data_IF_367224891824
#
_entry.id   IF_367224891824
#
_cell.length_a   1.000
_cell.length_b   1.000
_cell.length_c   1.000
_cell.angle_alpha   90.00
_cell.angle_beta   90.00
_cell.angle_gamma   90.00
#
_symmetry.space_group_name_H-M   'P 1'
#
loop_
_entity.id
_entity.type
_entity.pdbx_description
1 polymer ?
#
# COMPACT_ATOMS: atom_id res chain seq x y z
N UNK A 1 6.15 -28.69 -16.79
CA UNK A 1 7.06 -27.31 -16.88
C UNK A 1 6.01 -26.06 -17.77
N UNK A 2 4.95 -26.85 -18.31
CA UNK A 2 4.03 -25.56 -19.38
C UNK A 2 3.36 -24.78 -18.35
N UNK A 3 2.89 -25.67 -17.53
CA UNK A 3 1.41 -25.18 -16.50
C UNK A 3 1.88 -24.08 -15.49
N UNK A 4 3.31 -23.85 -14.85
CA UNK A 4 3.11 -23.07 -14.10
C UNK A 4 4.23 -21.58 -14.49
N UNK A 5 4.48 -21.86 -16.14
CA UNK A 5 4.50 -20.86 -16.67
C UNK A 5 3.60 -20.16 -17.01
N UNK A 6 2.23 -20.70 -17.83
CA UNK A 6 1.06 -20.31 -17.88
C UNK A 6 -0.16 -19.47 -17.23
N UNK A 7 0.88 -20.21 -16.01
CA UNK A 7 -0.41 -19.73 -14.69
C UNK A 7 0.35 -18.41 -14.89
N UNK A 8 1.59 -18.02 -14.68
CA UNK A 8 2.61 -16.61 -14.46
C UNK A 8 2.15 -15.99 -15.21
N UNK A 9 1.92 -16.28 -16.49
CA UNK A 9 1.65 -15.48 -17.83
C UNK A 9 -0.17 -15.17 -17.48
N UNK A 10 -1.02 -15.92 -16.94
CA UNK A 10 -2.47 -15.29 -17.00
C UNK A 10 -2.60 -14.52 -15.11
N UNK A 11 -1.78 -14.53 -14.48
CA UNK A 11 -1.27 -13.98 -13.13
C UNK A 11 -0.55 -12.76 -13.26
N UNK A 12 0.16 -12.58 -14.51
CA UNK A 12 1.02 -11.48 -15.28
C UNK A 12 -0.19 -10.28 -15.87
N UNK A 13 -1.11 -11.00 -16.65
CA UNK A 13 -2.03 -10.53 -17.43
C UNK A 13 -3.37 -10.89 -17.45
N UNK A 14 -4.18 -9.78 -16.72
CA UNK A 14 -5.46 -10.05 -16.35
C UNK A 14 -6.09 -10.10 -17.89
N UNK A 15 -6.99 -11.19 -18.12
CA UNK A 15 -7.94 -11.02 -19.66
C UNK A 15 -8.96 -10.25 -19.59
N UNK A 16 -8.33 -8.65 -20.14
CA UNK A 16 -8.86 -7.59 -20.90
C UNK A 16 -10.56 -7.12 -21.01
N UNK A 17 -11.24 -8.91 -21.46
CA UNK A 17 -12.46 -8.79 -21.50
C UNK A 17 -12.72 -8.87 -19.75
N UNK A 18 -12.52 -9.62 -19.21
CA UNK A 18 -12.92 -10.00 -17.86
C UNK A 18 -13.00 -8.67 -16.83
N UNK A 19 -11.46 -7.95 -16.93
CA UNK A 19 -11.47 -6.39 -16.64
C UNK A 19 -11.90 -5.74 -16.96
N UNK A 20 -12.19 -5.26 -18.27
CA UNK A 20 -13.55 -4.32 -18.54
C UNK A 20 -14.86 -4.44 -17.43
N UNK A 21 -15.32 -5.95 -17.49
CA UNK A 21 -16.90 -6.05 -16.99
C UNK A 21 -16.50 -5.69 -15.31
N UNK A 22 -15.50 -5.72 -15.03
CA UNK A 22 -15.32 -5.55 -13.30
C UNK A 22 -15.65 -4.07 -12.97
N UNK A 23 -13.99 -3.79 -13.95
CA UNK A 23 -14.33 -2.09 -13.89
C UNK A 23 -15.57 -1.02 -13.98
N UNK A 24 -16.28 -1.81 -14.75
CA UNK A 24 -17.97 -0.83 -14.40
C UNK A 24 -18.04 -0.44 -13.34
N UNK A 25 -18.12 -1.63 -12.48
CA UNK A 25 -18.44 -1.30 -11.01
C UNK A 25 -17.53 -0.55 -10.12
N UNK A 26 -16.47 -0.47 -10.70
CA UNK A 26 -15.18 0.23 -9.68
C UNK A 26 -15.28 2.13 -10.31
N UNK A 27 -15.74 2.21 -11.33
CA UNK A 27 -15.91 3.41 -12.09
C UNK A 27 -17.33 3.78 -11.79
N UNK A 28 -18.25 3.34 -11.25
CA UNK A 28 -19.18 3.42 -10.94
C UNK A 28 -19.24 4.25 -9.56
N UNK A 29 -18.37 4.31 -9.02
CA UNK A 29 -17.88 4.55 -7.41
C UNK A 29 -17.47 5.85 -7.27
N UNK A 30 -17.86 6.72 -6.27
CA UNK A 30 -17.34 7.93 -6.31
C UNK A 30 -16.06 8.28 -6.06
N UNK A 31 -15.09 9.05 -6.62
CA UNK A 31 -13.84 9.23 -6.60
C UNK A 31 -12.97 8.93 -4.62
N UNK A 32 -13.64 9.33 -4.12
CA UNK A 32 -13.06 8.78 -2.84
C UNK A 32 -13.38 7.66 -2.11
N UNK A 33 -14.36 6.44 -2.54
CA UNK A 33 -14.64 5.62 -2.56
C UNK A 33 -13.60 5.09 -3.71
N UNK A 34 -13.20 5.29 -4.80
CA UNK A 34 -12.56 4.45 -5.51
C UNK A 34 -11.26 4.83 -5.09
N UNK A 35 -10.42 5.62 -4.42
CA UNK A 35 -9.35 5.70 -3.75
C UNK A 35 -8.89 4.95 -2.60
N UNK A 36 -10.35 4.77 -1.59
CA UNK A 36 -10.74 4.17 -0.71
C UNK A 36 -10.48 2.29 -1.79
N UNK A 37 -11.22 2.04 -2.43
CA UNK A 37 -11.00 1.03 -3.25
C UNK A 37 -9.38 0.33 -3.34
N UNK A 38 -8.76 1.68 -4.00
CA UNK A 38 -7.58 0.71 -4.19
C UNK A 38 -7.13 0.61 -3.39
N UNK A 39 -6.62 1.46 -1.83
CA UNK A 39 -6.09 1.36 -1.02
C UNK A 39 -5.94 -0.21 -0.47
N UNK A 40 -7.86 -1.02 -0.25
CA UNK A 40 -8.15 -1.45 0.08
C UNK A 40 -7.39 -2.89 -0.76
N UNK A 41 -7.28 -3.10 -2.17
CA UNK A 41 -6.57 -3.88 -2.84
C UNK A 41 -5.23 -4.10 -2.70
N UNK A 42 -4.91 -2.96 -2.43
CA UNK A 42 -3.15 -2.84 -2.53
C UNK A 42 -2.23 -3.19 -0.99
N UNK A 43 -3.44 -3.02 0.44
CA UNK A 43 -2.71 -2.85 1.28
C UNK A 43 -3.93 -3.47 2.54
N UNK A 44 -4.77 -3.62 2.70
CA UNK A 44 -5.95 -4.10 3.24
C UNK A 44 -6.58 -5.46 3.38
N UNK A 45 -6.41 -6.33 2.20
CA UNK A 45 -7.25 -7.34 1.69
C UNK A 45 -6.76 -8.16 2.98
N UNK A 46 -8.23 -8.91 3.93
CA UNK A 46 -7.70 -9.73 4.72
C UNK A 46 -7.73 -8.80 6.20
N UNK A 47 -7.62 -7.59 5.99
CA UNK A 47 -7.17 -6.46 7.57
C UNK A 47 -8.78 -6.46 8.09
N UNK A 48 -8.54 -6.35 9.43
CA UNK A 48 -10.46 -6.02 9.86
C UNK A 48 -10.94 -4.64 9.90
N UNK A 49 -11.93 -4.42 8.96
CA UNK A 49 -12.70 -3.08 8.89
C UNK A 49 -12.57 -2.49 9.67
N UNK A 50 -12.52 -2.33 11.26
CA UNK A 50 -12.60 -1.73 12.24
C UNK A 50 -10.84 -0.53 11.82
N UNK A 51 -9.93 -1.24 11.85
CA UNK A 51 -8.82 -0.73 11.83
C UNK A 51 -8.06 -0.20 10.40
N UNK A 52 -8.71 -0.67 9.24
CA UNK A 52 -8.93 -0.14 7.83
C UNK A 52 -9.37 1.37 7.73
N UNK A 53 -10.91 1.68 8.52
CA UNK A 53 -11.50 2.76 8.96
C UNK A 53 -10.64 3.66 9.92
N UNK A 54 -10.02 3.25 10.69
CA UNK A 54 -9.36 4.12 11.36
C UNK A 54 -8.41 4.60 10.80
N UNK A 55 -7.16 4.08 9.71
CA UNK A 55 -6.42 4.37 9.01
C UNK A 55 -6.89 5.65 8.32
N UNK A 56 -7.82 5.70 7.15
CA UNK A 56 -8.48 5.98 6.04
C UNK A 56 -9.34 7.37 6.78
N UNK A 57 -9.82 7.14 7.88
CA UNK A 57 -10.34 8.53 8.52
C UNK A 57 -9.48 9.87 8.88
N UNK A 58 -7.69 8.47 9.06
CA UNK A 58 -6.86 9.78 9.68
C UNK A 58 -6.11 10.32 7.96
N UNK A 59 -5.99 9.54 7.07
CA UNK A 59 -6.18 10.23 5.91
C UNK A 59 -6.60 11.57 5.48
N UNK A 60 -7.79 11.78 6.06
CA UNK A 60 -8.78 12.58 5.62
C UNK A 60 -10.24 12.12 4.88
N UNK A 61 -10.12 11.16 4.71
CA UNK A 61 -11.64 10.13 4.20
C UNK A 61 -12.68 9.79 5.14
N UNK A 62 -13.86 9.78 4.19
CA UNK A 62 -14.72 9.43 5.25
C UNK A 62 -15.33 7.58 4.63
N UNK A 63 -14.02 7.12 5.59
CA UNK A 63 -15.06 5.70 4.40
C UNK A 63 -16.30 5.12 5.56
N UNK A 64 -16.66 4.10 4.00
CA UNK A 64 -18.15 3.55 3.98
C UNK A 64 -18.00 2.36 3.75
N UNK A 65 -18.11 1.16 4.09
CA UNK A 65 -17.84 -0.21 3.51
C UNK A 65 -19.15 -0.09 2.65
N UNK A 66 -20.59 0.73 2.35
CA UNK A 66 -21.56 -0.31 1.98
C UNK A 66 -21.35 0.78 0.09
N UNK A 67 -20.79 1.16 -0.24
CA UNK A 67 -20.76 1.09 -1.81
C UNK A 67 -20.11 -0.21 -2.62
N UNK A 68 -19.27 -0.43 -1.50
CA UNK A 68 -18.28 -1.97 -1.86
C UNK A 68 -18.90 -3.00 -2.13
N UNK A 69 -19.80 -2.93 -0.58
CA UNK A 69 -20.60 -4.59 -0.47
C UNK A 69 -21.71 -4.10 -1.32
N UNK A 70 -22.33 -3.05 -1.31
CA UNK A 70 -23.50 -3.17 -2.79
C UNK A 70 -23.40 -3.47 -4.09
N UNK A 71 -22.01 -3.07 -4.76
CA UNK A 71 -21.14 -3.41 -6.12
C UNK A 71 -20.63 -4.36 -5.71
N UNK A 72 -20.82 -5.69 -4.78
CA UNK A 72 -20.18 -7.08 -5.13
C UNK A 72 -18.58 -6.73 -4.75
N UNK A 73 -17.81 -6.04 -4.81
CA UNK A 73 -16.40 -5.19 -4.85
C UNK A 73 -15.56 -5.60 -3.83
N UNK A 74 -16.33 -5.68 -2.35
CA UNK A 74 -15.66 -6.29 -1.13
C UNK A 74 -16.46 -6.92 -0.20
N UNK A 75 -16.25 -7.39 1.04
CA UNK A 75 -17.30 -8.56 1.59
C UNK A 75 -16.13 -8.09 2.64
N UNK A 76 -17.09 -8.23 4.05
CA UNK A 76 -16.40 -8.74 5.17
C UNK A 76 -17.16 -10.08 5.89
N UNK A 77 -15.82 -11.29 5.57
CA UNK A 77 -15.94 -12.44 6.38
C UNK A 77 -16.62 -11.92 7.80
N UNK A 78 -17.13 -13.71 8.28
CA UNK A 78 -17.11 -13.89 9.65
C UNK A 78 -16.73 -12.93 11.06
N UNK A 79 -14.80 -12.71 10.66
CA UNK A 79 -14.23 -12.89 11.47
C UNK A 79 -14.36 -10.93 11.52
N UNK A 80 -15.07 -10.30 10.45
CA UNK A 80 -15.10 -8.69 10.59
C UNK A 80 -13.75 -8.44 9.22
N UNK A 81 -12.89 -9.35 8.62
CA UNK A 81 -11.75 -9.03 7.84
C UNK A 81 -12.39 -8.54 6.47
N UNK A 82 -12.01 -8.06 5.68
CA UNK A 82 -11.94 -7.49 4.38
C UNK A 82 -11.97 -8.66 3.34
N UNK A 83 -12.77 -9.29 3.03
CA UNK A 83 -12.40 -9.71 1.54
C UNK A 83 -12.22 -9.57 -0.05
N UNK A 84 -11.34 -9.76 -0.60
CA UNK A 84 -12.05 -9.02 -1.86
C UNK A 84 -11.38 -10.57 -2.78
N UNK A 85 -11.96 -10.92 -3.77
CA UNK A 85 -11.75 -11.79 -4.94
C UNK A 85 -10.82 -12.06 -5.43
N UNK A 86 -10.12 -12.23 -5.96
CA UNK A 86 -8.20 -12.46 -6.62
C UNK A 86 -8.75 -11.47 -8.00
N UNK A 87 -9.91 -11.95 -8.94
CA UNK A 87 -9.90 -10.90 -9.91
C UNK A 87 -10.42 -9.19 -9.75
N UNK A 88 -10.85 -9.22 -8.75
CA UNK A 88 -11.03 -7.74 -8.25
C UNK A 88 -10.01 -7.05 -7.82
N UNK A 89 -9.50 -7.81 -6.95
CA UNK A 89 -8.10 -7.21 -6.89
C UNK A 89 -6.90 -6.83 -7.54
N UNK A 90 -7.19 -8.37 -8.76
CA UNK A 90 -5.88 -7.83 -9.97
C UNK A 90 -6.70 -6.63 -10.37
N UNK A 91 -8.16 -6.37 -10.54
CA UNK A 91 -8.64 -4.79 -11.22
C UNK A 91 -8.15 -3.96 -10.54
N UNK A 92 -8.20 -3.74 -9.57
CA UNK A 92 -7.36 -2.29 -8.86
C UNK A 92 -5.68 -2.13 -9.09
N UNK A 93 -5.30 -3.40 -9.08
CA UNK A 93 -3.61 -3.82 -9.49
C UNK A 93 -3.50 -3.06 -10.66
N UNK A 94 -4.44 -3.47 -11.96
CA UNK A 94 -4.41 -3.06 -13.58
C UNK A 94 -5.03 -1.34 -13.03
N UNK A 95 -6.29 -0.99 -12.67
CA UNK A 95 -6.27 0.59 -12.85
C UNK A 95 -4.81 1.31 -12.46
N UNK A 96 -4.22 0.49 -11.13
CA UNK A 96 -3.10 1.32 -10.90
C UNK A 96 -1.97 1.50 -11.82
N UNK A 97 -1.53 0.63 -12.50
CA UNK A 97 -0.75 -0.40 -13.28
C UNK A 97 -1.48 1.22 -14.71
N UNK A 98 -2.34 1.05 -14.81
CA UNK A 98 -2.89 2.12 -15.96
C UNK A 98 -2.90 3.86 -15.45
N UNK A 99 -2.44 4.20 -14.25
CA UNK A 99 -2.40 5.79 -13.93
C UNK A 99 -0.97 6.25 -14.73
N UNK A 100 0.37 5.15 -14.65
CA UNK A 100 1.40 5.03 -15.48
C UNK A 100 1.96 3.85 -15.69
N UNK A 101 1.36 3.52 -17.02
CA UNK A 101 2.27 1.82 -17.85
C UNK A 101 3.68 2.31 -17.68
N UNK A 102 4.46 3.36 -17.94
CA UNK A 102 5.70 3.18 -18.37
C UNK A 102 6.47 3.69 -17.29
N UNK A 103 5.60 4.67 -16.26
CA UNK A 103 7.15 5.15 -15.49
C UNK A 103 6.04 4.72 -13.77
N UNK A 104 6.66 3.65 -13.11
CA UNK A 104 6.62 2.87 -12.32
C UNK A 104 6.12 3.71 -11.19
N UNK A 105 7.84 4.93 -10.59
CA UNK A 105 7.23 5.23 -9.57
C UNK A 105 6.52 6.82 -9.38
N UNK A 106 5.70 6.94 -10.68
CA UNK A 106 4.18 7.94 -11.13
C UNK A 106 3.29 6.93 -10.78
N UNK A 107 2.83 5.62 -10.42
CA UNK A 107 1.50 5.44 -9.90
C UNK A 107 1.45 5.76 -8.93
N UNK A 108 0.15 5.79 -8.49
CA UNK A 108 -0.01 6.83 -6.78
C UNK A 108 -0.02 5.48 -5.61
N UNK A 109 -0.10 4.16 -6.13
CA UNK A 109 0.24 2.94 -4.91
C UNK A 109 1.29 2.10 -5.39
N UNK A 110 2.37 1.69 -4.72
CA UNK A 110 3.32 0.85 -5.14
C UNK A 110 2.88 -0.48 -4.42
N UNK A 111 3.70 -1.72 -4.67
CA UNK A 111 3.94 -2.61 -4.17
C UNK A 111 4.97 -3.70 -4.33
N UNK A 112 6.17 -3.29 -4.96
CA UNK A 112 7.59 -3.66 -5.42
C UNK A 112 8.30 -2.54 -4.93
N UNK A 113 9.76 -3.29 -4.16
CA UNK A 113 10.97 -2.39 -4.12
C UNK A 113 11.20 -1.81 -5.54
N UNK A 114 11.03 -2.35 -6.83
CA UNK A 114 11.93 -2.04 -8.09
C UNK A 114 11.18 -0.90 -8.20
N UNK A 115 10.26 -0.81 -7.85
CA UNK A 115 8.90 0.50 -8.15
C UNK A 115 9.29 1.90 -7.23
N UNK A 116 10.03 1.39 -5.87
CA UNK A 116 10.22 2.50 -5.03
C UNK A 116 11.72 3.85 -5.43
N UNK A 117 12.50 3.32 -5.82
CA UNK A 117 13.43 3.93 -6.49
C UNK A 117 13.27 5.12 -7.12
N UNK A 118 12.28 5.37 -8.08
CA UNK A 118 12.36 6.37 -8.80
C UNK A 118 11.16 7.14 -8.40
N UNK A 119 10.29 7.00 -7.06
CA UNK A 119 9.00 7.57 -6.88
C UNK A 119 9.33 8.83 -6.51
N UNK A 120 7.92 9.45 -7.14
CA UNK A 120 7.80 10.71 -7.02
C UNK A 120 6.85 11.38 -6.36
N UNK A 121 5.93 12.36 -6.51
CA UNK A 121 5.36 13.31 -5.49
C UNK A 121 3.69 12.55 -6.12
N UNK A 122 3.40 11.99 -6.81
CA UNK A 122 2.26 10.97 -7.00
C UNK A 122 1.78 10.09 -6.12
N UNK A 123 2.80 9.50 -5.24
CA UNK A 123 2.90 8.30 -4.64
C UNK A 123 2.06 8.67 -3.28
N UNK A 124 1.01 7.43 -2.66
CA UNK A 124 0.56 7.97 -1.74
C UNK A 124 0.59 6.48 -0.69
N UNK A 125 1.04 5.13 -1.40
CA UNK A 125 1.04 4.59 -0.78
C UNK A 125 1.88 3.43 -0.99
N UNK A 126 2.77 2.57 -0.44
CA UNK A 126 3.63 1.70 -0.78
C UNK A 126 3.51 0.62 0.26
N UNK A 127 3.64 -0.30 -0.12
CA UNK A 127 3.62 -2.16 1.09
C UNK A 127 5.03 -2.83 -0.07
N UNK A 128 5.88 -2.89 0.89
CA UNK A 128 7.02 -4.04 0.76
C UNK A 128 6.55 -4.93 1.76
N UNK A 129 5.97 -6.46 1.27
CA UNK A 129 5.79 -7.78 1.62
C UNK A 129 5.56 -8.72 0.70
N UNK A 130 6.47 -9.03 0.04
CA UNK A 130 7.58 -9.82 -1.13
C UNK A 130 6.99 -11.64 -0.39
N UNK A 131 6.40 -12.68 -1.17
CA UNK A 131 6.15 -13.60 -0.62
C UNK A 131 7.55 -14.23 0.23
N UNK A 132 9.24 -14.38 -0.38
CA UNK A 132 9.79 -14.27 0.14
C UNK A 132 10.86 -13.26 0.70
N UNK A 133 11.79 -13.40 1.64
CA UNK A 133 12.73 -11.96 2.17
C UNK A 133 13.32 -11.39 1.32
N UNK A 134 13.71 -10.25 0.97
CA UNK A 134 14.40 -9.82 0.10
C UNK A 134 15.03 -8.75 0.33
N UNK A 135 16.48 -8.58 0.38
CA UNK A 135 16.98 -7.64 1.06
C UNK A 135 17.43 -6.84 -0.62
N UNK A 136 17.08 -5.21 0.03
CA UNK A 136 17.27 -4.26 -1.10
C UNK A 136 18.97 -3.52 -0.88
N UNK A 137 19.47 -3.76 -2.03
CA UNK A 137 21.03 -3.11 -1.78
C UNK A 137 21.06 -1.91 -2.50
N UNK A 138 20.12 -1.22 -3.92
CA UNK A 138 19.98 -0.14 -4.29
C UNK A 138 19.47 0.53 -4.06
N UNK A 139 19.29 0.74 -2.59
CA UNK A 139 18.51 1.34 -2.10
C UNK A 139 18.88 3.15 -1.91
N UNK A 140 18.49 4.02 -1.95
CA UNK A 140 18.79 5.65 -1.19
C UNK A 140 18.08 6.02 -0.36
N UNK A 141 19.32 6.62 0.35
CA UNK A 141 18.54 6.66 2.06
C UNK A 141 17.45 8.10 1.74
N UNK A 142 17.43 9.34 0.80
CA UNK A 142 16.96 10.29 -0.05
C UNK A 142 15.30 9.73 -0.71
N UNK A 143 15.15 8.09 -0.68
CA UNK A 143 14.62 7.37 -1.49
C UNK A 143 13.02 8.67 -1.08
N UNK A 144 12.37 8.90 -0.12
CA UNK A 144 10.93 9.01 0.41
C UNK A 144 11.44 10.67 0.06
N UNK A 145 12.09 11.37 -0.10
CA UNK A 145 12.41 12.61 -0.76
C UNK A 145 11.53 13.38 -1.05
N UNK A 146 10.79 12.75 -2.17
CA UNK A 146 9.44 13.62 -3.28
C UNK A 146 8.63 13.10 -2.90
N UNK A 147 8.25 11.74 -2.17
CA UNK A 147 6.99 11.37 -2.22
C UNK A 147 6.48 12.10 -0.85
N UNK A 148 5.89 13.57 -0.87
CA UNK A 148 5.10 14.33 -0.05
C UNK A 148 4.07 13.95 -0.10
N UNK A 149 3.37 12.97 -0.30
CA UNK A 149 1.68 12.58 -0.38
C UNK A 149 1.86 11.37 0.33
N UNK A 150 2.84 10.71 0.50
CA UNK A 150 2.59 9.10 1.08
C UNK A 150 2.43 8.92 2.50
N UNK A 151 0.94 8.07 2.67
CA UNK A 151 0.22 8.40 3.58
C UNK A 151 0.00 7.25 4.57
N UNK A 152 0.52 5.85 3.57
CA UNK A 152 0.67 4.55 3.93
C UNK A 152 1.95 3.90 3.55
N UNK A 153 2.96 3.48 4.83
CA UNK A 153 3.95 2.38 4.58
C UNK A 153 4.00 1.79 5.04
N UNK A 154 4.11 0.33 4.38
CA UNK A 154 4.25 -0.53 5.37
C UNK A 154 5.36 -1.76 4.23
N UNK A 155 6.09 -2.14 5.21
CA UNK A 155 7.73 -2.93 5.05
C UNK A 155 7.55 -4.01 5.67
N UNK A 156 7.49 -5.47 5.07
CA UNK A 156 7.47 -6.21 6.45
C UNK A 156 8.35 -7.92 6.11
N UNK A 157 8.35 -7.79 5.08
CA UNK A 157 8.96 -9.27 4.23
C UNK A 157 10.63 -8.49 3.77
N UNK A 158 10.72 -6.96 3.78
CA UNK A 158 11.96 -6.57 3.03
C UNK A 158 12.76 -5.95 3.73
N UNK A 159 14.16 -5.68 3.65
CA UNK A 159 15.28 -5.11 4.60
C UNK A 159 15.97 -4.24 3.86
N UNK A 160 16.33 -3.39 4.25
CA UNK A 160 17.39 -2.17 3.48
C UNK A 160 18.93 -1.99 4.47
N UNK A 161 19.83 -1.96 3.78
CA UNK A 161 21.23 -2.02 4.44
C UNK A 161 21.15 -0.63 4.99
N UNK A 162 20.24 0.71 5.09
CA UNK A 162 20.49 2.22 5.46
C UNK A 162 19.19 2.57 5.78
N UNK A 163 19.38 3.41 6.78
CA UNK A 163 18.20 3.99 7.18
C UNK A 163 17.35 5.27 6.15
N UNK A 164 16.65 5.58 6.29
CA UNK A 164 16.12 6.29 5.13
C UNK A 164 16.73 8.32 5.74
N UNK A 165 17.17 8.78 5.20
CA UNK A 165 17.47 10.15 5.82
C UNK A 165 16.07 10.98 6.05
N UNK A 166 15.43 10.59 5.04
CA UNK A 166 13.89 11.63 5.31
C UNK A 166 12.62 10.62 5.87
N UNK A 167 11.73 10.87 6.26
CA UNK A 167 10.42 10.40 5.91
C UNK A 167 9.71 11.51 5.95
N UNK A 168 8.21 11.03 5.08
CA UNK A 168 7.47 12.35 4.76
C UNK A 168 6.52 12.62 6.31
N UNK A 169 6.21 12.88 6.49
CA UNK A 169 5.13 13.96 7.54
C UNK A 169 3.65 13.87 7.33
N UNK A 170 3.36 13.39 5.80
CA UNK A 170 2.05 12.88 5.29
C UNK A 170 1.76 11.54 5.87
N UNK A 171 2.12 10.94 6.66
CA UNK A 171 2.09 9.68 6.86
C UNK A 171 1.02 9.89 7.89
N UNK A 172 0.53 8.04 7.92
CA UNK A 172 -0.68 8.58 8.77
C UNK A 172 -0.39 6.59 9.49
N UNK A 173 -0.40 5.88 8.32
CA UNK A 173 0.41 4.38 8.81
C UNK A 173 1.62 4.10 8.44
N UNK A 174 2.39 3.47 9.68
CA UNK A 174 3.74 2.87 9.28
C UNK A 174 3.83 1.82 9.94
N UNK A 175 4.04 0.83 8.94
CA UNK A 175 4.63 -0.58 10.01
C UNK A 175 5.84 -0.64 9.30
N UNK A 176 6.54 -1.23 10.36
CA UNK A 176 7.90 -0.97 9.10
C UNK A 176 9.19 -2.40 10.27
N UNK A 177 8.80 -3.16 9.59
CA UNK A 177 9.29 -4.60 10.74
C UNK A 177 11.19 -4.42 10.00
N UNK A 178 11.89 -4.55 10.98
CA UNK A 178 13.04 -4.76 11.28
C UNK A 178 13.62 -3.28 10.80
N UNK A 179 13.02 -1.78 11.23
CA UNK A 179 13.32 -0.72 10.65
C UNK A 179 14.72 -0.49 11.14
N UNK A 180 15.81 0.23 10.33
CA UNK A 180 17.32 -0.10 9.97
C UNK A 180 17.97 1.03 11.00
N UNK A 181 17.17 1.94 11.84
CA UNK A 181 17.72 2.55 12.84
C UNK A 181 17.56 3.18 14.19
N UNK A 182 18.10 3.52 15.36
CA UNK A 182 17.64 3.39 16.76
C UNK A 182 16.80 5.06 16.52
N UNK A 183 16.86 5.96 15.75
CA UNK A 183 16.24 6.47 16.01
C UNK A 183 15.54 7.25 14.28
N UNK A 184 14.14 7.74 14.23
CA UNK A 184 13.61 8.74 13.08
C UNK A 184 14.98 9.81 12.42
N UNK A 185 14.81 9.70 11.24
CA UNK A 185 14.63 11.23 10.74
C UNK A 185 14.56 12.64 11.56
N UNK A 186 15.62 13.53 11.50
CA UNK A 186 15.31 15.07 12.32
C UNK A 186 14.17 15.62 12.01
N UNK A 187 13.89 15.66 10.70
CA UNK A 187 12.64 16.81 10.47
C UNK A 187 11.21 15.74 10.69
N UNK A 188 10.96 14.31 10.56
CA UNK A 188 10.04 13.93 10.99
C UNK A 188 9.35 13.67 11.95
N UNK A 189 7.98 14.31 12.38
CA UNK A 189 7.34 14.64 13.28
C UNK A 189 6.23 13.47 13.04
N UNK A 190 5.86 12.54 14.03
CA UNK A 190 4.86 11.63 13.62
C UNK A 190 3.64 11.79 14.55
N UNK A 191 3.38 12.97 14.97
CA UNK A 191 2.36 13.33 15.43
C UNK A 191 0.70 13.27 14.99
N UNK A 192 0.98 12.77 13.85
CA UNK A 192 -0.36 12.40 12.85
C UNK A 192 -0.39 10.66 12.44
N UNK A 193 0.86 10.10 12.83
CA UNK A 193 0.56 8.62 12.25
C UNK A 193 -0.70 8.36 13.85
N UNK A 194 -1.58 7.50 12.97
CA UNK A 194 -2.46 6.41 14.12
C UNK A 194 -2.51 5.28 14.26
N UNK A 195 -1.64 4.77 13.42
CA UNK A 195 -0.63 3.15 13.92
C UNK A 195 0.50 2.89 13.58
N UNK A 196 1.23 2.78 14.32
CA UNK A 196 2.81 2.68 14.46
C UNK A 196 3.44 1.44 14.85
N UNK A 197 3.84 0.33 13.95
CA UNK A 197 3.89 -0.83 14.45
C UNK A 197 5.62 -1.48 13.91
N UNK A 198 6.47 -0.95 14.52
CA UNK A 198 8.26 -1.42 14.48
C UNK A 198 8.48 -2.77 14.92
N UNK A 199 8.03 -3.63 14.91
CA UNK A 199 8.56 -4.94 15.24
C UNK A 199 9.74 -5.66 14.56
N UNK A 200 10.64 -6.09 16.11
CA UNK A 200 12.04 -6.01 15.63
C UNK A 200 12.72 -4.82 14.95
N UNK A 201 12.43 -3.92 15.81
CA UNK A 201 13.06 -2.35 15.26
C UNK A 201 14.31 -2.55 16.69
N UNK A 202 15.41 -1.57 16.28
CA UNK A 202 16.21 -1.38 17.55
C UNK A 202 16.13 0.34 17.90
N UNK A 203 14.65 0.94 17.43
CA UNK A 203 14.07 1.83 17.29
C UNK A 203 14.07 2.28 19.00
N UNK A 204 15.13 3.32 19.56
CA UNK A 204 15.04 3.64 21.14
C UNK A 204 14.44 5.27 21.10
N UNK A 205 13.03 5.03 21.20
CA UNK A 205 12.18 6.41 21.64
C UNK A 205 12.43 7.31 22.77
N UNK A 206 12.69 8.55 22.85
CA UNK A 206 13.32 9.25 23.73
C UNK A 206 11.95 9.42 24.56
N UNK A 207 10.96 9.89 24.14
CA UNK A 207 9.93 9.83 24.89
C UNK A 207 8.51 9.30 24.08
N UNK A 208 7.22 8.85 24.68
CA UNK A 208 6.13 8.32 24.11
C UNK A 208 5.62 9.56 23.11
N UNK A 209 4.99 9.61 21.93
CA UNK A 209 3.99 10.49 21.15
C UNK A 209 3.22 10.44 22.48
N UNK A 210 3.33 12.07 22.75
CA UNK A 210 1.63 12.50 23.50
C UNK A 210 1.19 13.29 22.71
#
# INVERSE_FOLDING_TARGET
MDWEMELDKYKKIPNAKIQGVLEISYISLFELDQKTFLDIACFFKGERWEYVERILKACGFFPSIRPFVTKCLINIDENGCLDMHDLIQNMGKEVIRKESPLNLGDRSRLWSHEEVLEGSIKIEGIMLDPPAHEEVYNWSDNAFKKMENLRILIIRNTSFQSAPSCLPNSLRLLDWKGYPSKSFPADFYPKRIVDFKLPNSSLMLKKPFQ
#
